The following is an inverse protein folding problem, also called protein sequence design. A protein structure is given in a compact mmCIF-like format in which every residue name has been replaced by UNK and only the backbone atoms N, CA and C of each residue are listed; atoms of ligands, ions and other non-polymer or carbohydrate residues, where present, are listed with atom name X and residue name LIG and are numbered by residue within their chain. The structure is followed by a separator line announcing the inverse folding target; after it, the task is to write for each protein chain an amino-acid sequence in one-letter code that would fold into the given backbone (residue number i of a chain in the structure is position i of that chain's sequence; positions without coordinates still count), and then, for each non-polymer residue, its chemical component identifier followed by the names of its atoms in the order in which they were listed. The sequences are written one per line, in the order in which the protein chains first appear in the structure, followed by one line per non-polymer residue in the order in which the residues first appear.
data_IF_860517149065
#
_entry.id   IF_860517149065
#
_cell.length_a   1.000
_cell.length_b   1.000
_cell.length_c   1.000
_cell.angle_alpha   90.00
_cell.angle_beta   90.00
_cell.angle_gamma   90.00
#
_symmetry.space_group_name_H-M   'P 1'
#
loop_
_entity.id
_entity.type
_entity.pdbx_description
1 polymer ?
#
# COMPACT_ATOMS: atom_id res chain seq x y z
N UNK A 1 11.88 -8.63 -1.80
CA UNK A 1 13.41 -8.34 -0.88
C UNK A 1 13.43 -8.53 0.51
N UNK A 2 14.35 -9.52 0.61
CA UNK A 2 14.05 -10.44 1.92
C UNK A 2 14.68 -9.56 3.34
N UNK A 3 15.56 -8.07 2.71
CA UNK A 3 16.07 -7.39 4.39
C UNK A 3 15.07 -5.79 4.32
N UNK A 4 15.51 -5.31 5.54
CA UNK A 4 14.48 -3.64 5.73
C UNK A 4 16.43 -3.33 5.78
N UNK A 5 16.23 -1.95 5.65
CA UNK A 5 17.58 -1.06 5.95
C UNK A 5 17.97 -0.72 7.17
N UNK A 6 18.90 -1.03 8.12
CA UNK A 6 19.67 -0.94 9.22
C UNK A 6 18.74 0.30 10.13
N UNK A 7 18.58 1.47 9.32
CA UNK A 7 18.45 2.48 10.60
C UNK A 7 16.35 1.95 10.80
N UNK A 8 15.69 1.55 9.60
CA UNK A 8 14.42 0.53 9.65
C UNK A 8 14.22 -0.22 11.17
N UNK A 9 15.39 -1.47 11.15
CA UNK A 9 15.22 -2.16 12.32
C UNK A 9 15.57 -1.04 13.51
N UNK A 10 16.32 -0.31 13.94
CA UNK A 10 16.78 0.54 14.95
C UNK A 10 15.83 1.22 15.46
N UNK A 11 14.89 1.57 14.33
CA UNK A 11 13.59 2.63 14.93
C UNK A 11 12.68 1.50 15.41
N UNK A 12 12.32 0.18 14.42
CA UNK A 12 11.68 -0.93 14.96
C UNK A 12 12.24 -1.57 16.90
N UNK A 13 13.36 -1.27 16.55
CA UNK A 13 14.07 -1.84 18.35
C UNK A 13 13.32 -0.79 19.42
N UNK A 14 13.74 0.34 18.85
CA UNK A 14 13.36 1.67 20.08
C UNK A 14 12.25 1.76 19.56
N UNK A 15 10.76 1.32 19.22
CA UNK A 15 9.22 1.60 19.39
C UNK A 15 9.41 2.74 18.84
N UNK A 16 10.13 3.64 17.87
CA UNK A 16 9.98 4.89 17.35
C UNK A 16 9.00 4.77 15.69
N UNK A 17 9.11 3.49 15.27
CA UNK A 17 7.91 2.99 14.29
C UNK A 17 7.37 1.95 14.26
N UNK A 18 6.29 1.58 13.93
CA UNK A 18 5.56 0.22 14.09
C UNK A 18 5.34 -0.57 12.52
N UNK A 19 5.58 -1.64 12.51
CA UNK A 19 6.19 -2.21 11.28
C UNK A 19 4.66 -3.16 11.08
N UNK A 20 3.79 -3.38 9.87
CA UNK A 20 2.91 -4.01 9.79
C UNK A 20 3.15 -4.83 8.65
N UNK A 21 2.36 -5.72 7.97
CA UNK A 21 2.00 -6.35 6.85
C UNK A 21 0.41 -5.97 6.39
N UNK A 22 0.90 -6.15 4.82
CA UNK A 22 -0.28 -6.38 4.00
C UNK A 22 -0.14 -7.38 3.25
N UNK A 23 -1.53 -8.00 3.22
CA UNK A 23 -1.52 -9.37 2.01
C UNK A 23 -1.79 -8.90 0.25
N UNK A 24 -1.25 -9.62 -0.82
CA UNK A 24 -1.48 -9.26 -1.46
C UNK A 24 -2.48 -9.24 -2.05
N UNK A 25 -3.67 -9.96 -1.65
CA UNK A 25 -5.37 -9.60 -2.31
C UNK A 25 -5.41 -8.16 -1.72
N UNK A 26 -5.30 -7.56 -0.32
CA UNK A 26 -5.74 -6.39 0.12
C UNK A 26 -5.04 -5.29 -1.10
N UNK A 27 -3.73 -5.48 -1.09
CA UNK A 27 -3.44 -4.60 -2.15
C UNK A 27 -3.91 -4.75 -3.69
N UNK A 28 -3.99 -5.89 -3.96
CA UNK A 28 -5.18 -5.58 -5.21
C UNK A 28 -6.29 -5.51 -4.77
N UNK A 29 -7.04 -5.06 -3.84
CA UNK A 29 -8.14 -4.74 -3.79
C UNK A 29 -7.85 -3.14 -3.90
N UNK A 30 -7.41 -2.53 -2.96
CA UNK A 30 -6.84 -1.32 -2.71
C UNK A 30 -6.79 -0.73 -3.92
N UNK A 31 -5.57 -1.24 -5.30
CA UNK A 31 -5.13 -1.26 -5.96
C UNK A 31 -6.86 -0.12 -7.29
N UNK A 32 -7.46 -1.77 -6.87
CA UNK A 32 -8.70 -1.23 -8.15
C UNK A 32 -9.66 -0.21 -7.53
N UNK A 33 -9.48 0.23 -5.99
CA UNK A 33 -10.11 1.04 -4.91
C UNK A 33 -9.75 2.86 -5.44
N UNK A 34 -8.85 2.59 -5.10
CA UNK A 34 -8.00 3.88 -5.72
C UNK A 34 -7.63 4.43 -6.97
N UNK A 35 -7.48 3.35 -7.84
CA UNK A 35 -8.24 3.73 -9.25
C UNK A 35 -9.60 4.02 -9.86
N UNK A 36 -10.39 3.25 -9.22
CA UNK A 36 -12.18 3.72 -9.47
C UNK A 36 -12.17 5.09 -8.69
N UNK A 37 -11.81 5.00 -8.05
CA UNK A 37 -12.61 6.72 -6.61
C UNK A 37 -11.87 7.88 -6.96
N UNK A 38 -10.36 7.33 -7.43
CA UNK A 38 -9.28 8.59 -7.32
C UNK A 38 -8.92 8.69 -9.03
N UNK A 39 -9.05 7.78 -9.62
CA UNK A 39 -8.46 8.18 -10.70
C UNK A 39 -6.68 7.79 -10.75
N UNK A 40 -6.39 7.97 -9.75
CA UNK A 40 -4.99 7.25 -9.83
C UNK A 40 -4.51 5.60 -9.52
N UNK A 41 -3.79 5.17 -10.73
CA UNK A 41 -3.16 4.00 -10.45
C UNK A 41 -1.88 3.57 -10.16
N UNK A 42 -1.97 3.48 -8.74
CA UNK A 42 -0.66 3.48 -6.78
C UNK A 42 0.02 2.22 -8.15
N UNK A 43 0.96 2.52 -7.67
CA UNK A 43 2.12 0.87 -7.75
C UNK A 43 1.79 0.07 -6.91
N UNK A 44 1.88 -1.39 -7.05
CA UNK A 44 1.45 -2.36 -6.32
C UNK A 44 2.10 -2.70 -4.91
N UNK A 45 3.47 -1.53 -5.17
CA UNK A 45 3.93 -1.30 -3.63
C UNK A 45 3.38 -0.55 -2.92
N UNK A 46 3.25 0.89 -3.28
CA UNK A 46 2.31 1.81 -2.89
C UNK A 46 0.97 1.56 -2.42
N UNK A 47 -0.06 0.74 -3.00
CA UNK A 47 -1.09 0.10 -2.57
C UNK A 47 -1.36 -1.24 -0.98
N UNK A 48 -0.05 -1.41 -0.72
CA UNK A 48 -0.11 -2.30 0.45
C UNK A 48 0.12 -1.34 1.76
N UNK A 49 0.72 0.05 1.38
CA UNK A 49 0.43 1.35 2.17
C UNK A 49 -0.74 2.01 2.43
N UNK A 50 -1.08 2.16 1.54
CA UNK A 50 -2.73 2.88 1.34
C UNK A 50 -3.67 1.50 1.98
N UNK A 51 -3.98 0.16 1.48
CA UNK A 51 -4.60 -0.63 2.06
C UNK A 51 -4.67 -0.48 4.26
N UNK A 52 -3.26 -0.51 4.55
CA UNK A 52 -3.03 -0.44 6.05
C UNK A 52 -3.40 1.00 6.35
N UNK A 53 -3.33 2.07 5.49
CA UNK A 53 -3.64 3.20 6.00
C UNK A 53 -5.50 3.58 5.65
N UNK A 54 -6.16 2.60 5.40
CA UNK A 54 -7.72 2.34 5.67
C UNK A 54 -8.07 1.98 6.24
N UNK A 55 -7.11 0.37 6.85
CA UNK A 55 -7.67 -0.15 8.32
C UNK A 55 -7.25 0.67 9.30
N UNK A 56 -6.33 1.71 9.31
CA UNK A 56 -6.24 2.33 10.45
C UNK A 56 -7.14 3.38 10.63
N UNK A 57 -7.68 3.97 9.31
CA UNK A 57 -8.49 5.25 9.64
C UNK A 57 -9.70 4.67 9.37
N UNK A 58 -9.95 3.79 9.88
CA UNK A 58 -11.39 3.12 10.02
C UNK A 58 -12.04 3.01 11.18
N UNK A 59 -10.68 3.09 12.22
CA UNK A 59 -10.87 3.36 13.88
C UNK A 59 -10.56 4.53 14.15
N UNK A 60 -10.22 5.56 13.62
CA UNK A 60 -10.01 7.27 13.34
C UNK A 60 -11.00 7.67 13.51
N UNK A 61 -11.04 8.84 14.31
CA UNK A 61 -12.69 9.98 13.91
C UNK A 61 -12.51 10.81 12.86
N UNK A 62 -13.27 11.18 12.68
CA UNK A 62 -13.73 12.04 11.13
C UNK A 62 -12.38 12.79 11.23
N UNK A 63 -11.95 13.50 12.22
CA UNK A 63 -11.33 14.99 12.34
C UNK A 63 -9.51 14.50 11.89
N UNK A 64 -9.17 13.26 12.12
CA UNK A 64 -7.95 13.42 12.23
C UNK A 64 -7.51 13.01 10.81
N UNK A 65 -6.21 13.08 10.44
CA UNK A 65 -5.40 12.96 9.32
C UNK A 65 -4.62 11.94 9.28
N UNK A 66 -4.60 11.07 8.15
CA UNK A 66 -3.67 9.90 7.95
C UNK A 66 -2.99 10.41 6.24
N UNK A 67 -1.38 10.60 6.51
CA UNK A 67 -0.66 10.66 5.70
C UNK A 67 -0.08 9.50 4.84
N UNK A 68 -0.24 9.67 3.56
CA UNK A 68 0.87 8.17 3.44
C UNK A 68 1.37 8.59 1.96
N UNK A 69 2.54 8.24 1.24
CA UNK A 69 3.55 8.32 0.64
C UNK A 69 3.11 7.50 -0.34
N UNK A 70 2.46 7.80 -1.38
CA UNK A 70 2.55 7.43 -2.49
C UNK A 70 3.87 7.08 -3.47
N UNK A 71 4.69 6.19 -3.06
CA UNK A 71 6.00 5.70 -3.47
C UNK A 71 6.07 5.80 -4.94
N UNK A 72 5.00 5.17 -6.14
CA UNK A 72 5.08 5.44 -7.45
C UNK A 72 3.49 5.34 -8.04
N UNK A 73 4.15 4.88 -9.43
CA UNK A 73 2.65 4.87 -10.17
C UNK A 73 2.74 3.30 -10.72
N UNK A 74 1.92 3.04 -11.66
CA UNK A 74 1.18 2.07 -11.07
C UNK A 74 1.56 0.80 -12.73
N UNK A 75 1.86 2.14 -13.65
CA UNK A 75 1.95 1.92 -15.52
C UNK A 75 2.68 0.63 -15.45
N UNK A 76 3.65 0.75 -15.02
CA UNK A 76 4.59 -0.76 -14.89
C UNK A 76 4.00 -1.83 -14.53
N UNK A 77 3.19 -1.73 -13.58
CA UNK A 77 2.48 -3.02 -12.64
C UNK A 77 1.48 -3.40 -13.32
N UNK A 78 0.71 -3.14 -14.59
CA UNK A 78 -0.18 -3.13 -14.98
C UNK A 78 -0.40 -4.59 -15.79
N UNK A 79 0.59 -5.02 -16.22
CA UNK A 79 0.72 -6.18 -17.07
C UNK A 79 0.77 -7.49 -16.35
N UNK A 80 1.22 -6.97 -15.11
CA UNK A 80 1.38 -8.21 -13.95
C UNK A 80 -0.12 -8.48 -13.24
N UNK A 81 -0.85 -6.91 -13.18
CA UNK A 81 -1.70 -7.14 -12.04
C UNK A 81 -3.01 -7.88 -13.13
N UNK A 82 -3.01 -7.57 -15.04
CA UNK A 82 -3.80 -8.74 -15.40
C UNK A 82 -3.67 -9.79 -15.55
N UNK A 83 -2.00 -10.30 -15.44
CA UNK A 83 -1.96 -11.24 -15.25
C UNK A 83 -2.71 -12.12 -13.64
N UNK A 84 -2.07 -11.32 -12.64
CA UNK A 84 -2.81 -11.90 -11.18
C UNK A 84 -4.24 -12.07 -11.42
N UNK A 85 -4.96 -10.83 -12.18
CA UNK A 85 -6.61 -11.30 -12.46
C UNK A 85 -7.33 -11.93 -13.62
N UNK A 86 -6.29 -12.62 -13.96
CA UNK A 86 -6.63 -14.11 -15.37
C UNK A 86 -7.09 -12.58 -16.52
N UNK A 87 -6.79 -11.63 -16.42
CA UNK A 87 -7.51 -10.39 -17.65
C UNK A 87 -6.50 -10.38 -18.80
N UNK A 88 -6.75 -10.38 -19.79
CA UNK A 88 -5.82 -10.02 -20.95
C UNK A 88 -5.28 -8.10 -21.06
N UNK A 89 -4.34 -8.33 -21.56
CA UNK A 89 -3.67 -6.92 -21.25
C UNK A 89 -3.15 -6.34 -22.26
#
# INVERSE_FOLDING_TARGET
YPGVGPEHSYWKDTKRVEYSECRDNAALETFDRVAKTEGILPALESSHGIAKAMEIAANMRPDQIVMVCLSGRGDKDAAEIARLKGQDY
#
